data_IF_692326170726
#
_entry.id   IF_692326170726
#
_cell.length_a   1.000
_cell.length_b   1.000
_cell.length_c   1.000
_cell.angle_alpha   90.00
_cell.angle_beta   90.00
_cell.angle_gamma   90.00
#
_symmetry.space_group_name_H-M   'P 1'
#
loop_
_entity.id
_entity.type
_entity.pdbx_description
1 polymer ?
#
# COMPACT_ATOMS: atom_id res chain seq x y z
N UNK A 1 21.25 18.08 -46.62
CA UNK A 1 20.21 18.49 -44.89
C UNK A 1 19.33 17.04 -45.41
N UNK A 2 20.39 16.13 -44.45
CA UNK A 2 18.90 15.25 -44.33
C UNK A 2 19.24 14.58 -42.99
N UNK A 3 19.11 15.19 -41.78
CA UNK A 3 19.33 14.87 -40.38
C UNK A 3 18.36 14.13 -39.54
N UNK A 4 16.92 13.61 -40.62
CA UNK A 4 16.08 12.99 -39.75
C UNK A 4 15.74 12.20 -39.28
N UNK A 5 16.96 10.98 -40.05
CA UNK A 5 16.44 9.74 -39.70
C UNK A 5 17.48 9.01 -38.43
N UNK A 6 18.52 9.55 -37.56
CA UNK A 6 18.72 9.03 -36.70
C UNK A 6 17.73 9.78 -35.01
N UNK A 7 17.40 10.93 -35.26
CA UNK A 7 15.99 11.31 -33.69
C UNK A 7 15.06 10.33 -33.68
N UNK A 8 14.94 9.10 -34.56
CA UNK A 8 13.02 8.41 -34.56
C UNK A 8 13.64 7.34 -33.72
N UNK A 9 14.78 7.03 -34.18
CA UNK A 9 15.67 5.24 -33.48
C UNK A 9 15.85 5.47 -32.26
N UNK A 10 16.54 6.77 -31.61
CA UNK A 10 16.92 7.05 -30.70
C UNK A 10 15.88 6.96 -29.28
N UNK A 11 14.61 7.34 -29.34
CA UNK A 11 13.30 7.77 -28.55
C UNK A 11 12.98 6.15 -28.69
N UNK A 12 12.38 4.85 -29.00
CA UNK A 12 12.44 4.21 -28.97
C UNK A 12 13.11 3.16 -28.28
N UNK A 13 14.66 3.20 -28.12
CA UNK A 13 15.32 1.96 -27.63
C UNK A 13 15.55 2.89 -25.90
N UNK A 14 15.50 4.39 -25.84
CA UNK A 14 15.36 4.97 -24.96
C UNK A 14 14.60 4.13 -24.05
N UNK A 15 13.11 4.19 -23.75
CA UNK A 15 11.99 3.19 -22.92
C UNK A 15 12.26 1.41 -22.60
N UNK A 16 12.97 1.21 -23.84
CA UNK A 16 13.29 -0.22 -23.36
C UNK A 16 14.80 -0.55 -22.97
N UNK A 17 15.41 0.31 -23.05
CA UNK A 17 16.71 0.07 -22.27
C UNK A 17 17.49 0.67 -20.72
N UNK A 18 16.14 1.55 -20.66
CA UNK A 18 15.97 2.38 -19.18
C UNK A 18 14.98 1.65 -18.33
N UNK A 19 14.94 0.45 -17.65
CA UNK A 19 13.79 -0.16 -16.84
C UNK A 19 13.60 0.93 -16.03
N UNK A 20 12.95 1.88 -15.95
CA UNK A 20 12.56 3.01 -14.81
C UNK A 20 10.69 3.25 -15.19
N UNK A 21 10.05 2.35 -15.11
CA UNK A 21 8.58 2.58 -14.62
C UNK A 21 7.90 0.80 -13.74
N UNK A 22 7.66 0.67 -13.41
CA UNK A 22 7.14 2.03 -11.84
C UNK A 22 6.34 1.09 -10.93
N UNK A 23 6.81 1.69 -9.88
CA UNK A 23 6.32 1.59 -8.39
C UNK A 23 4.84 2.42 -8.80
N UNK A 24 4.09 1.70 -8.68
CA UNK A 24 2.91 2.27 -8.42
C UNK A 24 1.68 2.83 -7.26
N UNK A 25 1.59 4.04 -7.02
CA UNK A 25 1.29 4.17 -5.53
C UNK A 25 -0.21 3.61 -5.86
N UNK A 26 -0.88 3.40 -4.63
CA UNK A 26 -2.36 2.97 -4.53
C UNK A 26 -2.81 3.93 -3.57
N UNK A 27 -3.70 5.12 -3.70
CA UNK A 27 -3.88 6.46 -2.86
C UNK A 27 -5.44 6.53 -3.08
N UNK A 28 -6.45 6.82 -1.74
CA UNK A 28 -7.84 7.10 -1.94
C UNK A 28 -7.97 8.66 -1.70
N UNK A 29 -8.77 9.37 -2.05
CA UNK A 29 -9.42 10.67 -1.99
C UNK A 29 -10.13 10.66 -0.72
N UNK A 30 -10.99 9.77 -0.03
CA UNK A 30 -11.33 10.47 1.53
C UNK A 30 -10.30 10.18 2.40
N UNK A 31 -8.97 10.15 2.15
CA UNK A 31 -8.08 10.27 3.49
C UNK A 31 -8.11 11.74 4.16
N UNK A 32 -7.56 11.83 5.18
CA UNK A 32 -7.74 12.85 6.09
C UNK A 32 -6.37 13.81 5.41
N UNK A 33 -6.80 15.32 5.71
CA UNK A 33 -5.62 16.03 5.16
C UNK A 33 -5.04 16.27 6.16
N UNK A 34 -4.83 16.05 7.64
CA UNK A 34 -3.80 16.81 8.33
C UNK A 34 -2.84 15.16 9.00
N UNK A 35 -1.58 15.53 10.02
CA UNK A 35 -0.96 14.24 10.27
C UNK A 35 0.66 14.80 9.30
N UNK A 36 1.41 13.85 9.67
CA UNK A 36 2.53 13.71 9.16
C UNK A 36 2.72 12.30 8.27
N UNK A 37 3.55 12.37 7.15
CA UNK A 37 3.31 10.90 6.29
C UNK A 37 4.46 10.05 6.93
N UNK A 38 4.57 9.08 7.66
CA UNK A 38 5.38 7.73 7.96
C UNK A 38 6.23 7.64 7.12
N UNK A 39 7.66 7.10 7.71
CA UNK A 39 8.62 6.35 6.68
C UNK A 39 7.88 5.33 6.05
N UNK A 40 8.00 5.37 4.16
CA UNK A 40 7.41 4.21 3.70
C UNK A 40 8.26 2.87 3.95
N UNK A 41 7.88 1.69 4.33
CA UNK A 41 8.17 1.01 4.37
C UNK A 41 7.83 -0.65 3.37
N UNK A 42 8.14 -1.59 3.15
CA UNK A 42 8.55 -2.29 2.26
C UNK A 42 9.20 -3.63 2.63
N UNK A 43 7.46 -4.91 1.91
CA UNK A 43 8.18 -6.35 1.81
C UNK A 43 9.54 -6.50 1.49
N UNK A 44 10.04 -7.24 2.22
CA UNK A 44 11.99 -7.59 1.85
C UNK A 44 12.49 -8.25 0.82
N UNK A 45 12.85 -8.06 -0.16
CA UNK A 45 13.73 -8.99 -1.24
C UNK A 45 12.88 -8.72 -2.24
N UNK A 46 11.57 -9.93 -2.31
CA UNK A 46 10.70 -10.60 -3.50
C UNK A 46 9.67 -10.43 -2.84
N UNK A 47 9.43 -10.08 -2.11
CA UNK A 47 8.13 -10.80 -1.27
C UNK A 47 7.07 -9.46 -1.12
N UNK A 48 5.71 -10.17 -1.01
CA UNK A 48 4.82 -8.91 -1.44
C UNK A 48 3.57 -9.21 -0.28
N UNK A 49 2.83 -8.18 0.01
CA UNK A 49 2.04 -8.29 0.98
C UNK A 49 1.12 -9.02 0.65
N UNK A 50 0.76 -10.40 1.74
CA UNK A 50 -0.35 -11.36 1.50
C UNK A 50 -1.71 -11.41 2.73
N UNK A 51 -1.35 -10.17 3.18
CA UNK A 51 -2.40 -10.24 4.31
C UNK A 51 -2.05 -9.17 5.27
N UNK A 52 -2.58 -8.37 6.55
CA UNK A 52 -3.13 -7.24 7.30
C UNK A 52 -3.33 -7.38 8.38
N UNK A 53 -3.21 -6.84 9.83
CA UNK A 53 -3.81 -6.85 10.70
C UNK A 53 -3.81 -5.08 11.33
N UNK A 54 -4.79 -4.61 12.10
CA UNK A 54 -5.45 -3.33 12.20
C UNK A 54 -4.99 -3.01 13.77
N UNK A 55 -4.43 -2.14 14.42
CA UNK A 55 -3.91 -1.66 15.85
C UNK A 55 -5.60 -0.51 16.03
N UNK A 56 -6.38 -1.07 17.07
CA UNK A 56 -7.53 -0.58 17.24
C UNK A 56 -7.70 -0.40 18.61
N UNK A 57 -8.34 0.49 19.36
CA UNK A 57 -8.59 0.79 20.64
C UNK A 57 -10.14 -0.04 20.51
N UNK A 58 -10.24 -0.19 22.25
CA UNK A 58 -11.54 -1.04 22.67
C UNK A 58 -12.12 0.38 23.49
N UNK A 59 -14.00 -0.32 22.82
CA UNK A 59 -14.30 1.05 23.66
C UNK A 59 -14.38 0.98 24.86
N UNK A 60 -14.03 2.12 25.71
CA UNK A 60 -14.28 2.33 26.80
C UNK A 60 -15.30 3.20 27.52
N UNK A 61 -16.06 2.72 28.87
CA UNK A 61 -17.40 2.92 29.08
C UNK A 61 -17.39 4.41 29.20
N UNK A 62 -16.66 5.19 29.14
CA UNK A 62 -16.06 6.73 28.72
C UNK A 62 -14.87 6.90 28.20
N UNK A 63 -15.32 7.77 27.01
CA UNK A 63 -14.17 8.29 25.79
C UNK A 63 -14.98 7.79 24.52
N UNK A 64 -13.88 8.86 23.82
CA UNK A 64 -14.14 8.92 22.20
C UNK A 64 -13.88 7.19 21.56
N UNK A 65 -14.80 6.62 20.66
CA UNK A 65 -15.30 5.62 20.11
C UNK A 65 -14.06 5.57 19.14
N UNK A 66 -12.91 4.97 19.62
CA UNK A 66 -12.21 3.81 18.72
C UNK A 66 -11.67 4.24 17.46
N UNK A 67 -10.50 5.17 17.42
CA UNK A 67 -10.01 5.05 16.65
C UNK A 67 -8.80 4.13 15.83
N UNK A 68 -8.72 4.13 14.34
CA UNK A 68 -7.69 3.22 13.98
C UNK A 68 -6.26 3.86 13.85
N UNK A 69 -5.39 3.20 14.65
CA UNK A 69 -4.18 3.72 15.15
C UNK A 69 -2.59 3.07 14.45
N UNK A 70 -3.10 2.23 13.44
CA UNK A 70 -2.09 1.43 12.66
C UNK A 70 -2.15 0.24 11.91
N UNK A 71 -1.36 0.38 10.87
CA UNK A 71 -1.59 -0.76 9.57
C UNK A 71 -0.11 -1.74 9.99
N UNK A 72 -0.30 -2.83 9.53
CA UNK A 72 0.82 -3.87 9.94
C UNK A 72 0.29 -4.75 8.43
N UNK A 73 1.21 -5.04 7.80
CA UNK A 73 1.31 -5.60 6.23
C UNK A 73 2.17 -6.50 6.94
N UNK A 74 1.44 -8.26 6.59
CA UNK A 74 2.61 -9.27 6.39
C UNK A 74 2.87 -9.77 5.10
N UNK A 75 4.25 -9.77 4.96
CA UNK A 75 4.70 -9.94 3.85
C UNK A 75 4.53 -11.59 3.45
N UNK A 76 5.08 -12.09 2.48
CA UNK A 76 5.14 -13.45 1.72
C UNK A 76 6.22 -14.02 2.16
N UNK A 77 7.31 -13.94 3.23
CA UNK A 77 7.97 -14.46 3.57
C UNK A 77 8.04 -14.41 5.05
N UNK A 78 7.39 -14.13 5.90
CA UNK A 78 6.71 -14.00 7.08
C UNK A 78 7.05 -13.04 7.50
N UNK A 79 7.82 -12.02 7.18
CA UNK A 79 8.40 -10.90 7.20
C UNK A 79 6.86 -9.65 7.69
N UNK A 80 7.11 -8.57 8.46
CA UNK A 80 5.68 -7.86 9.19
C UNK A 80 6.42 -6.48 8.94
N UNK A 81 5.54 -6.12 8.33
CA UNK A 81 6.23 -3.84 8.01
C UNK A 81 4.98 -3.11 8.18
N UNK A 82 5.10 -1.97 9.42
CA UNK A 82 4.26 -0.80 9.57
C UNK A 82 4.91 0.23 9.41
N UNK A 83 4.13 1.42 9.12
CA UNK A 83 4.70 2.69 8.93
C UNK A 83 4.44 3.56 10.37
N UNK A 84 3.97 4.70 10.64
CA UNK A 84 3.69 5.24 11.62
C UNK A 84 2.63 4.51 12.28
N UNK A 85 2.85 4.19 13.38
CA UNK A 85 1.73 3.41 14.25
C UNK A 85 1.79 4.38 15.94
N UNK A 86 0.45 4.58 16.32
CA UNK A 86 0.04 4.80 17.46
C UNK A 86 0.15 4.39 18.56
N UNK A 87 0.61 4.53 19.91
CA UNK A 87 0.88 3.92 21.11
C UNK A 87 -0.55 3.23 21.49
N UNK A 88 -1.93 3.99 21.40
CA UNK A 88 -2.65 3.17 21.59
C UNK A 88 -3.74 2.26 20.92
N UNK A 89 -4.69 1.25 21.67
CA UNK A 89 -5.08 -0.01 20.92
C UNK A 89 -4.07 -1.34 20.80
N UNK A 90 -4.73 -2.28 20.40
CA UNK A 90 -4.53 -3.78 20.50
C UNK A 90 -4.36 -4.13 18.78
N UNK A 91 -3.80 -5.12 18.73
CA UNK A 91 -3.63 -5.51 17.25
C UNK A 91 -4.49 -6.64 16.89
N UNK A 92 -5.75 -6.27 16.03
CA UNK A 92 -6.48 -7.57 15.79
C UNK A 92 -6.00 -8.90 15.10
N UNK A 93 -7.03 -9.54 14.85
CA UNK A 93 -6.80 -10.70 13.86
C UNK A 93 -6.04 -10.19 12.83
N UNK A 94 -5.64 -11.37 12.55
CA UNK A 94 -4.58 -11.30 10.80
C UNK A 94 -5.66 -11.43 10.25
N UNK A 95 -6.27 -10.87 8.56
CA UNK A 95 -6.98 -11.26 7.12
C UNK A 95 -5.83 -11.07 6.40
N UNK A 96 -5.68 -12.56 6.07
CA UNK A 96 -4.75 -13.16 4.42
C UNK A 96 -5.69 -13.55 3.64
N UNK A 97 -4.88 -13.44 2.54
CA UNK A 97 -5.65 -13.39 1.09
C UNK A 97 -5.31 -15.07 1.03
N UNK A 98 -6.57 -15.75 0.69
CA UNK A 98 -6.05 -17.45 -0.25
C UNK A 98 -4.62 -17.23 -0.70
N UNK A 99 -4.22 -18.66 -0.51
CA UNK A 99 -3.13 -18.88 -0.89
C UNK A 99 -2.47 -18.90 -2.34
N UNK A 100 -1.14 -18.17 -2.08
CA UNK A 100 -0.57 -17.76 -3.45
C UNK A 100 -1.05 -16.23 -3.92
N UNK A 101 -2.16 -15.77 -3.25
CA UNK A 101 -2.60 -14.61 -3.52
C UNK A 101 -1.42 -13.60 -2.55
N UNK A 102 -2.28 -11.94 -3.18
CA UNK A 102 -1.52 -11.28 -2.25
C UNK A 102 -2.53 -9.75 -2.85
N UNK A 103 -2.57 -8.71 -1.78
CA UNK A 103 -3.24 -7.41 -1.87
C UNK A 103 -3.00 -6.92 -2.84
N UNK A 104 -3.67 -6.22 -3.73
CA UNK A 104 -3.45 -5.26 -4.64
C UNK A 104 -4.51 -4.12 -4.93
N UNK A 105 -5.73 -3.82 -4.10
CA UNK A 105 -6.12 -3.09 -4.13
C UNK A 105 -6.56 -2.14 -2.45
N UNK A 106 -7.11 -1.39 -2.21
CA UNK A 106 -7.93 -0.92 -0.76
C UNK A 106 -8.75 -0.05 -0.88
N UNK A 107 -9.40 0.20 0.05
CA UNK A 107 -10.40 1.58 0.41
C UNK A 107 -10.41 1.70 1.92
N UNK A 108 -10.43 2.79 2.35
CA UNK A 108 -10.35 3.19 3.09
C UNK A 108 -12.17 3.97 3.90
N UNK A 109 -12.18 3.52 4.98
CA UNK A 109 -13.55 4.52 5.58
C UNK A 109 -13.11 5.01 6.17
N UNK A 110 -13.44 6.34 6.56
CA UNK A 110 -13.38 7.90 7.26
C UNK A 110 -15.19 8.32 7.48
N UNK A 111 -15.01 8.41 8.55
CA UNK A 111 -16.22 8.65 9.49
C UNK A 111 -17.60 8.22 9.44
N UNK A 112 -18.47 8.64 10.24
CA UNK A 112 -18.77 8.43 11.94
C UNK A 112 -19.36 7.38 12.71
N UNK A 113 -19.08 6.97 13.85
CA UNK A 113 -20.31 6.40 14.66
C UNK A 113 -20.99 7.97 15.54
N UNK A 114 -22.41 7.65 15.01
CA UNK A 114 -22.79 8.89 15.74
C UNK A 114 -22.60 9.39 16.96
N UNK A 115 -22.07 10.80 17.25
CA UNK A 115 -21.19 11.35 18.52
C UNK A 115 -21.02 12.88 18.05
N UNK A 116 -21.13 13.62 18.90
CA UNK A 116 -21.04 14.80 18.88
C UNK A 116 -19.22 15.02 19.16
N UNK A 117 -18.89 15.22 17.36
CA UNK A 117 -17.33 15.96 17.32
C UNK A 117 -16.37 15.78 17.29
N UNK A 118 -15.91 14.81 16.61
CA UNK A 118 -14.67 14.05 15.39
C UNK A 118 -14.38 13.68 14.74
N UNK A 119 -14.19 14.57 13.38
CA UNK A 119 -15.10 13.99 12.14
C UNK A 119 -13.85 13.80 10.93
N UNK A 120 -12.39 13.14 11.19
CA UNK A 120 -11.62 12.79 10.07
C UNK A 120 -10.79 11.77 9.99
N UNK A 121 -11.15 10.89 11.53
CA UNK A 121 -10.11 9.72 11.65
C UNK A 121 -10.39 8.47 10.29
N UNK A 122 -9.32 8.08 9.68
CA UNK A 122 -9.87 6.88 9.63
C UNK A 122 -10.61 5.36 10.79
N UNK A 123 -11.55 4.74 10.31
CA UNK A 123 -12.22 3.81 11.17
C UNK A 123 -11.88 2.70 10.32
N UNK A 124 -12.14 2.44 9.46
CA UNK A 124 -11.54 0.69 8.78
C UNK A 124 -11.21 0.88 7.75
N UNK A 125 -10.13 -0.42 7.11
CA UNK A 125 -9.73 -0.33 5.68
C UNK A 125 -10.33 -1.78 5.16
N UNK A 126 -10.48 -1.92 4.24
CA UNK A 126 -10.57 -3.10 3.53
C UNK A 126 -9.72 -3.51 2.03
N UNK A 127 -8.66 -4.56 2.04
CA UNK A 127 -8.13 -4.89 0.67
C UNK A 127 -8.66 -6.08 0.17
N UNK A 128 -8.31 -5.60 -1.04
CA UNK A 128 -8.84 -6.66 -2.49
C UNK A 128 -7.38 -7.54 -2.79
N UNK A 129 -7.34 -8.82 -2.93
CA UNK A 129 -7.21 -9.37 -3.18
C UNK A 129 -6.41 -10.22 -4.97
N UNK A 130 -5.57 -10.61 -5.76
CA UNK A 130 -5.49 -10.54 -6.98
C UNK A 130 -7.08 -11.43 -7.32
N UNK A 131 -7.76 -12.53 -6.49
CA UNK A 131 -7.98 -13.17 -7.32
C UNK A 131 -9.81 -12.38 -6.67
N UNK A 132 -9.89 -11.38 -6.53
CA UNK A 132 -11.11 -10.28 -6.04
C UNK A 132 -11.67 -10.26 -4.36
N UNK A 133 -11.01 -11.22 -3.57
CA UNK A 133 -11.89 -11.87 -2.62
C UNK A 133 -11.25 -10.28 -1.89
N UNK A 134 -12.52 -10.16 -1.15
CA UNK A 134 -12.44 -8.84 -0.47
C UNK A 134 -12.29 -8.96 1.37
N UNK A 135 -11.10 -8.42 2.16
CA UNK A 135 -10.64 -8.49 3.31
C UNK A 135 -10.69 -7.60 3.79
N UNK A 136 -12.25 -7.67 4.53
CA UNK A 136 -12.03 -5.90 5.91
C UNK A 136 -11.85 -6.37 6.94
N UNK A 137 -11.24 -5.39 7.67
CA UNK A 137 -10.29 -5.23 8.71
C UNK A 137 -11.36 -4.87 10.11
N UNK A 138 -10.86 -5.34 11.05
CA UNK A 138 -11.18 -5.61 12.29
C UNK A 138 -11.92 -3.79 12.91
N UNK A 139 -11.73 -2.99 12.02
CA UNK A 139 -11.77 -1.47 12.56
C UNK A 139 -14.09 -1.16 12.94
N UNK A 140 -13.81 -0.18 13.86
CA UNK A 140 -15.14 -0.38 14.11
C UNK A 140 -16.30 0.92 13.42
N UNK A 141 -17.38 0.75 13.67
CA UNK A 141 -18.74 1.65 12.98
C UNK A 141 -19.22 0.88 11.99
N UNK A 142 -20.23 0.27 11.11
CA UNK A 142 -20.48 0.27 10.01
C UNK A 142 -21.62 1.17 9.74
N UNK A 143 -21.50 1.58 7.81
CA UNK A 143 -21.88 2.61 7.08
C UNK A 143 -21.04 2.81 5.78
N UNK A 144 -21.17 3.26 4.54
CA UNK A 144 -21.01 3.33 3.37
C UNK A 144 -19.43 3.77 3.50
N UNK A 145 -18.33 3.22 2.46
CA UNK A 145 -17.15 3.72 1.99
C UNK A 145 -16.84 4.74 1.16
N UNK A 146 -17.14 6.18 1.13
CA UNK A 146 -16.95 6.96 0.51
C UNK A 146 -17.47 8.63 1.15
N UNK A 147 -16.99 8.87 2.04
CA UNK A 147 -17.33 10.65 1.91
C UNK A 147 -16.23 12.05 2.14
N UNK A 148 -16.84 12.77 1.85
CA UNK A 148 -15.57 14.00 1.19
C UNK A 148 -15.27 14.55 2.42
N UNK A 149 -13.79 15.25 2.41
CA UNK A 149 -13.04 15.58 3.63
C UNK A 149 -13.89 17.20 4.34
N UNK A 150 -14.00 16.36 5.54
CA UNK A 150 -14.57 17.58 6.70
C UNK A 150 -13.72 17.74 7.88
N UNK A 151 -13.06 19.56 7.93
CA UNK A 151 -12.69 20.04 9.53
C UNK A 151 -11.41 19.68 9.51
N UNK A 152 -10.99 19.77 10.76
CA UNK A 152 -9.56 20.26 11.30
C UNK A 152 -9.11 19.34 12.67
N UNK A 153 -8.51 18.89 12.68
CA UNK A 153 -7.45 18.21 14.25
C UNK A 153 -8.07 17.22 14.45
N UNK A 154 -6.99 16.61 14.98
CA UNK A 154 -6.89 15.15 16.28
C UNK A 154 -5.26 14.80 16.44
N UNK A 155 -4.47 14.85 17.58
CA UNK A 155 -3.22 14.32 17.82
C UNK A 155 -3.08 12.51 17.47
N UNK A 156 -4.00 11.52 17.30
CA UNK A 156 -4.21 10.53 17.82
C UNK A 156 -4.67 9.13 17.33
N UNK A 157 -4.98 9.54 15.61
CA UNK A 157 -5.61 8.86 14.71
C UNK A 157 -5.03 8.43 13.22
N UNK A 158 -5.19 7.52 12.76
CA UNK A 158 -4.51 7.46 11.78
C UNK A 158 -5.30 8.15 10.64
N UNK A 159 -5.11 9.01 9.68
CA UNK A 159 -5.73 9.83 9.12
C UNK A 159 -5.46 9.30 7.55
N UNK A 160 -4.67 8.71 7.23
CA UNK A 160 -4.79 8.24 5.26
C UNK A 160 -3.88 7.44 5.24
N UNK A 161 -3.92 6.30 3.96
CA UNK A 161 -2.39 5.43 3.68
C UNK A 161 -2.67 5.32 2.63
N UNK A 162 -1.43 5.17 2.43
CA UNK A 162 -1.18 4.94 0.57
C UNK A 162 -0.27 3.49 0.52
N UNK A 163 -0.44 2.37 -0.82
CA UNK A 163 0.73 1.42 -0.61
C UNK A 163 1.22 1.53 -1.96
N UNK A 164 2.31 0.67 -2.08
CA UNK A 164 2.84 0.86 -3.25
C UNK A 164 3.07 -0.45 -4.02
N UNK A 165 2.60 -0.67 -4.97
CA UNK A 165 2.36 -1.76 -5.80
C UNK A 165 3.94 -1.91 -6.59
N UNK A 166 4.28 -3.22 -6.29
CA UNK A 166 5.50 -3.74 -6.86
C UNK A 166 4.62 -5.12 -8.22
N UNK A 167 5.44 -4.27 -9.60
CA UNK A 167 5.25 -5.08 -10.61
C UNK A 167 6.51 -6.48 -10.20
N UNK A 168 5.98 -7.96 -10.47
CA UNK A 168 6.83 -8.94 -11.15
C UNK A 168 8.19 -8.39 -11.66
N UNK A 169 8.15 -7.82 -13.08
CA UNK A 169 9.06 -7.26 -13.41
C UNK A 169 10.59 -6.77 -13.35
N UNK A 170 9.82 -6.56 -11.93
CA UNK A 170 10.68 -5.23 -11.05
C UNK A 170 11.84 -6.06 -9.75
N UNK A 171 11.31 -6.99 -9.78
CA UNK A 171 11.27 -8.04 -8.60
C UNK A 171 12.63 -8.88 -9.24
N UNK A 172 12.91 -9.14 -10.07
CA UNK A 172 14.25 -9.79 -10.75
C UNK A 172 15.69 -8.96 -10.96
N UNK A 173 16.29 -8.43 -10.15
CA UNK A 173 17.44 -8.26 -10.57
C UNK A 173 17.97 -8.63 -11.68
N UNK A 174 18.69 -7.97 -12.32
CA UNK A 174 18.90 -8.27 -13.66
C UNK A 174 20.10 -9.32 -13.68
N UNK A 175 19.78 -10.41 -14.45
CA UNK A 175 21.01 -11.49 -14.16
C UNK A 175 22.27 -11.28 -15.48
N UNK A 176 22.79 -11.13 -14.73
CA UNK A 176 24.68 -11.42 -15.11
C UNK A 176 24.25 -11.94 -16.38
N UNK A 177 24.34 -11.51 -17.74
CA UNK A 177 24.68 -12.33 -18.77
C UNK A 177 25.69 -12.99 -19.20
N UNK A 178 26.07 -14.71 -18.81
CA UNK A 178 27.34 -14.96 -19.01
C UNK A 178 28.07 -14.30 -20.41
N UNK A 179 29.25 -13.98 -19.99
CA UNK A 179 29.84 -13.83 -21.42
C UNK A 179 30.03 -14.54 -22.68
N UNK A 180 29.22 -13.65 -23.98
CA UNK A 180 29.39 -14.90 -25.17
C UNK A 180 30.57 -15.21 -25.62
N UNK A 181 30.25 -16.39 -25.37
CA UNK A 181 31.77 -17.28 -26.12
C UNK A 181 31.71 -17.05 -27.63
N UNK A 182 32.78 -16.37 -27.76
CA UNK A 182 33.19 -15.97 -29.67
C UNK A 182 33.52 -17.05 -30.15
N UNK A 183 32.48 -16.86 -30.60
CA UNK A 183 33.05 -17.98 -32.33
C UNK A 183 34.29 -18.34 -32.60
N UNK A 184 34.93 -19.21 -32.95
CA UNK A 184 35.78 -19.88 -33.36
C UNK A 184 35.90 -19.03 -34.99
N UNK A 185 36.47 -18.78 -35.70
CA UNK A 185 36.60 -18.76 -37.44
C UNK A 185 37.39 -19.77 -37.77
N UNK A 186 36.99 -20.87 -38.53
CA UNK A 186 37.91 -21.67 -39.00
C UNK A 186 37.45 -21.49 -40.33
N UNK A 187 39.14 -21.63 -40.98
CA UNK A 187 39.12 -21.47 -42.76
C UNK A 187 40.46 -20.69 -42.88
#
# INVERSE_FOLDING_TARGET
MDSSLHATLGLVLGCCLWGVWGQEKIEVSNGGKWGTWGQEQSCPGNSFAIGFSLKVELPQLAGDDTALNGIRLLCSDDSTIQSNVGPWGSWGLVKKCPLGQRLTQFRLRVEPCRGLKDDTAANNIEFICTGGKELRGDGRCWGKWVEAPQGKGDDTAMNDASFKCCRPETLTPPTSQPPSEGSGGGL
#
